data_IF_775378374474
#
_entry.id   IF_775378374474
#
_cell.length_a   1.000
_cell.length_b   1.000
_cell.length_c   1.000
_cell.angle_alpha   90.00
_cell.angle_beta   90.00
_cell.angle_gamma   90.00
#
_symmetry.space_group_name_H-M   'P 1'
#
loop_
_entity.id
_entity.type
_entity.pdbx_description
1 polymer ?
#
# COMPACT_ATOMS: atom_id res chain seq x y z
N UNK A 1 -28.29 -10.61 -13.63
CA UNK A 1 -28.99 -9.51 -12.53
C UNK A 1 -29.33 -8.17 -13.80
N UNK A 2 -30.86 -7.83 -13.04
CA UNK A 2 -31.91 -7.03 -13.81
C UNK A 2 -31.22 -5.29 -14.02
N UNK A 3 -30.68 -4.42 -14.66
CA UNK A 3 -30.22 -3.17 -14.70
C UNK A 3 -31.02 -2.59 -15.33
N UNK A 4 -31.10 -1.85 -14.29
CA UNK A 4 -32.34 -0.62 -14.48
C UNK A 4 -31.74 0.71 -15.17
N UNK A 5 -32.43 1.65 -16.34
CA UNK A 5 -32.23 2.91 -16.82
C UNK A 5 -32.66 3.54 -16.59
N UNK A 6 -32.79 5.00 -15.85
CA UNK A 6 -33.51 5.74 -15.89
C UNK A 6 -32.41 7.29 -16.67
N UNK A 7 -33.73 8.22 -17.25
CA UNK A 7 -32.41 10.08 -17.48
C UNK A 7 -33.04 10.17 -16.06
N UNK A 8 -32.62 11.04 -15.23
CA UNK A 8 -32.95 11.86 -14.10
C UNK A 8 -32.69 13.09 -14.06
N UNK A 9 -32.97 14.46 -13.81
CA UNK A 9 -32.46 15.64 -13.31
C UNK A 9 -32.02 15.87 -12.11
N UNK A 10 -30.71 16.05 -12.23
CA UNK A 10 -29.71 16.73 -10.79
C UNK A 10 -30.43 17.90 -11.00
N UNK A 11 -30.44 17.83 -9.18
CA UNK A 11 -31.12 18.84 -8.51
C UNK A 11 -30.38 19.20 -7.24
N UNK A 12 -30.27 20.66 -7.17
CA UNK A 12 -29.58 21.26 -5.75
C UNK A 12 -30.09 21.57 -4.69
N UNK A 13 -29.49 21.22 -3.45
CA UNK A 13 -29.81 21.14 -2.43
C UNK A 13 -29.26 21.73 -0.93
N UNK A 14 -28.66 22.25 -1.44
CA UNK A 14 -27.52 23.17 -0.66
C UNK A 14 -26.09 23.65 -1.23
N UNK A 15 -25.56 24.31 -0.87
CA UNK A 15 -24.13 24.57 -0.61
C UNK A 15 -23.32 23.70 -1.35
N UNK A 16 -23.20 23.34 -2.78
CA UNK A 16 -22.31 22.17 -3.27
C UNK A 16 -22.80 20.85 -3.06
N UNK A 17 -23.72 20.79 -3.31
CA UNK A 17 -24.78 19.62 -2.47
C UNK A 17 -25.73 19.11 -3.69
N UNK A 18 -25.49 18.18 -4.55
CA UNK A 18 -26.75 17.88 -5.46
C UNK A 18 -27.18 16.19 -5.41
N UNK A 19 -28.36 16.27 -6.05
CA UNK A 19 -29.08 15.24 -5.98
C UNK A 19 -29.52 14.80 -7.14
N UNK A 20 -30.26 13.17 -6.98
CA UNK A 20 -31.29 12.75 -8.31
C UNK A 20 -32.70 12.18 -7.30
N UNK A 21 -33.19 12.72 -8.06
CA UNK A 21 -34.65 12.40 -7.29
C UNK A 21 -35.52 10.96 -8.22
N UNK A 22 -35.97 10.22 -8.13
CA UNK A 22 -36.31 8.64 -8.47
C UNK A 22 -38.15 9.16 -8.91
N UNK A 23 -39.17 9.34 -10.29
CA UNK A 23 -39.56 9.81 -9.71
C UNK A 23 -41.02 8.12 -9.42
N UNK A 24 -41.78 8.78 -8.89
CA UNK A 24 -42.71 7.56 -8.20
C UNK A 24 -43.30 6.74 -9.25
N UNK A 25 -43.14 7.26 -10.72
CA UNK A 25 -43.49 6.17 -11.65
C UNK A 25 -42.54 5.25 -12.17
N UNK A 26 -41.08 5.79 -11.81
CA UNK A 26 -40.16 4.69 -12.02
C UNK A 26 -39.75 4.05 -10.77
N UNK A 27 -40.42 4.41 -9.65
CA UNK A 27 -39.64 3.36 -8.54
C UNK A 27 -40.62 2.11 -8.38
N UNK A 28 -41.23 2.48 -9.27
CA UNK A 28 -42.28 0.90 -9.46
C UNK A 28 -42.03 0.12 -10.00
N UNK A 29 -40.92 0.69 -11.16
CA UNK A 29 -40.08 0.11 -12.07
C UNK A 29 -38.51 -0.88 -11.47
N UNK A 30 -38.39 -0.24 -10.61
CA UNK A 30 -37.51 -0.49 -10.11
C UNK A 30 -37.91 -1.43 -8.95
N UNK A 31 -37.20 -2.89 -8.99
CA UNK A 31 -37.23 -3.90 -8.00
C UNK A 31 -36.00 -3.64 -6.94
N UNK A 32 -36.11 -2.84 -6.41
CA UNK A 32 -34.94 -3.04 -5.53
C UNK A 32 -35.41 -2.34 -4.24
N UNK A 33 -35.04 -2.80 -3.08
CA UNK A 33 -35.90 -3.00 -1.53
C UNK A 33 -34.69 -1.51 -1.16
N UNK A 34 -35.50 -0.43 -0.44
CA UNK A 34 -34.88 0.72 0.83
C UNK A 34 -33.21 0.24 1.11
N UNK A 35 -31.97 0.68 1.25
CA UNK A 35 -30.92 0.15 1.51
C UNK A 35 -30.39 -1.05 0.91
N UNK A 36 -30.94 -1.43 -0.44
CA UNK A 36 -30.44 -2.09 -1.46
C UNK A 36 -29.18 -1.88 -1.37
N UNK A 37 -27.81 -2.43 -1.74
CA UNK A 37 -26.55 -2.32 -2.59
C UNK A 37 -26.87 -2.17 -3.21
N UNK A 38 -26.20 -1.31 -4.35
CA UNK A 38 -26.22 -1.38 -5.88
C UNK A 38 -25.05 -0.61 -6.17
N UNK A 39 -24.64 -1.25 -7.56
CA UNK A 39 -24.22 -0.40 -8.67
C UNK A 39 -24.73 0.86 -9.23
N UNK A 40 -24.18 1.91 -9.10
CA UNK A 40 -24.75 3.21 -9.75
C UNK A 40 -23.93 3.86 -11.18
N UNK A 41 -24.50 3.57 -11.87
CA UNK A 41 -23.54 4.19 -12.82
C UNK A 41 -24.08 5.54 -13.51
N UNK A 42 -23.00 6.44 -13.44
CA UNK A 42 -23.96 7.79 -13.95
C UNK A 42 -23.35 8.29 -15.13
N UNK A 43 -24.05 8.64 -16.09
CA UNK A 43 -23.46 8.88 -17.94
C UNK A 43 -24.41 10.64 -17.65
N UNK A 44 -23.04 10.94 -18.37
CA UNK A 44 -23.31 12.37 -19.38
C UNK A 44 -22.29 13.04 -20.60
N UNK A 45 -22.62 13.45 -21.44
CA UNK A 45 -22.05 12.81 -22.44
C UNK A 45 -21.43 11.95 -22.43
N UNK A 46 -20.07 12.29 -23.00
CA UNK A 46 -18.62 11.19 -22.89
C UNK A 46 -18.28 10.72 -22.12
N UNK A 47 -18.84 11.10 -21.03
CA UNK A 47 -18.22 11.07 -19.31
C UNK A 47 -18.96 9.85 -18.51
N UNK A 48 -18.53 8.97 -17.76
CA UNK A 48 -19.12 7.84 -16.93
C UNK A 48 -18.42 8.07 -15.66
N UNK A 49 -19.32 7.79 -14.55
CA UNK A 49 -18.25 7.02 -13.23
C UNK A 49 -19.32 6.37 -12.67
N UNK A 50 -18.81 4.98 -11.84
CA UNK A 50 -19.53 4.14 -11.14
C UNK A 50 -19.09 3.71 -10.14
N UNK A 51 -20.29 3.79 -9.12
CA UNK A 51 -19.39 3.74 -7.41
C UNK A 51 -20.73 3.05 -7.37
N UNK A 52 -20.54 2.36 -5.82
CA UNK A 52 -21.21 1.31 -5.22
C UNK A 52 -22.14 2.85 -4.26
N UNK A 53 -23.31 2.27 -3.99
CA UNK A 53 -24.21 2.93 -3.05
C UNK A 53 -25.23 2.28 -2.31
N UNK A 54 -26.10 3.01 -1.60
CA UNK A 54 -27.23 2.41 -0.97
C UNK A 54 -27.84 2.78 -1.90
N UNK A 55 -29.20 2.20 -2.41
CA UNK A 55 -30.73 2.74 -3.12
C UNK A 55 -31.54 3.19 -2.04
N UNK A 56 -31.73 4.32 -2.74
CA UNK A 56 -32.52 5.57 -1.65
C UNK A 56 -33.10 6.53 -2.91
N UNK A 57 -34.19 6.37 -3.01
CA UNK A 57 -35.25 7.79 -4.25
C UNK A 57 -34.84 9.22 -4.15
N UNK A 58 -34.03 9.50 -3.25
CA UNK A 58 -33.10 10.30 -3.53
C UNK A 58 -31.73 10.09 -3.38
N UNK A 59 -30.99 10.17 -4.38
CA UNK A 59 -29.62 9.62 -4.48
C UNK A 59 -28.65 10.87 -4.57
N UNK A 60 -27.86 11.03 -3.06
CA UNK A 60 -26.77 12.33 -3.56
C UNK A 60 -25.93 11.97 -3.98
N UNK A 61 -25.60 13.04 -4.68
CA UNK A 61 -24.57 13.02 -5.51
C UNK A 61 -22.78 13.10 -4.96
N UNK A 62 -22.03 12.67 -4.77
CA UNK A 62 -20.75 13.46 -3.93
C UNK A 62 -19.81 14.50 -5.06
N UNK A 63 -19.29 15.10 -4.84
CA UNK A 63 -18.20 16.20 -4.73
C UNK A 63 -17.49 15.61 -5.75
N UNK A 64 -16.52 14.40 -5.97
CA UNK A 64 -16.08 14.11 -6.84
C UNK A 64 -16.70 13.38 -7.88
N UNK A 65 -18.11 12.83 -7.63
CA UNK A 65 -18.84 12.71 -9.13
C UNK A 65 -19.08 13.76 -10.04
N UNK A 66 -19.85 14.80 -9.32
CA UNK A 66 -20.05 16.00 -9.63
C UNK A 66 -19.33 17.14 -10.45
N UNK A 67 -17.77 16.44 -10.02
CA UNK A 67 -16.74 17.30 -10.65
C UNK A 67 -16.08 16.51 -11.65
N UNK A 68 -16.34 15.39 -11.82
CA UNK A 68 -15.76 14.62 -12.86
C UNK A 68 -16.93 14.81 -13.50
N UNK A 69 -18.02 14.75 -13.62
CA UNK A 69 -19.60 14.92 -14.43
C UNK A 69 -19.50 16.54 -15.20
N UNK A 70 -18.95 17.13 -14.18
CA UNK A 70 -19.38 18.55 -14.43
C UNK A 70 -20.81 18.91 -14.59
N UNK A 71 -21.47 18.43 -13.40
CA UNK A 71 -23.19 18.76 -13.13
C UNK A 71 -23.46 19.65 -12.81
N UNK A 72 -24.34 20.18 -13.45
CA UNK A 72 -25.30 21.59 -12.95
C UNK A 72 -26.32 21.42 -12.31
N UNK A 73 -27.45 22.43 -11.77
CA UNK A 73 -28.27 22.38 -11.63
C UNK A 73 -29.52 22.11 -12.65
N UNK A 74 -30.36 21.41 -13.15
CA UNK A 74 -31.27 21.07 -14.28
C UNK A 74 -30.40 20.02 -15.68
N UNK A 75 -29.37 19.71 -15.39
CA UNK A 75 -28.93 18.97 -16.27
C UNK A 75 -29.23 17.82 -15.72
N UNK A 76 -29.66 16.66 -17.36
CA UNK A 76 -29.56 15.69 -16.98
C UNK A 76 -28.90 14.40 -17.00
N UNK A 77 -28.66 13.25 -16.54
CA UNK A 77 -28.05 12.37 -16.40
C UNK A 77 -28.72 10.92 -16.94
N UNK A 78 -27.98 10.09 -17.67
CA UNK A 78 -28.48 8.55 -17.71
C UNK A 78 -27.99 7.85 -16.51
N UNK A 79 -28.59 7.29 -15.77
CA UNK A 79 -28.62 6.61 -14.54
C UNK A 79 -28.72 5.58 -15.29
N UNK A 80 -27.42 4.37 -14.34
CA UNK A 80 -27.43 2.77 -14.63
C UNK A 80 -27.68 1.78 -13.25
N UNK A 81 -28.88 1.73 -12.70
CA UNK A 81 -28.77 0.83 -11.41
C UNK A 81 -28.77 -0.24 -11.58
N UNK A 82 -27.65 -1.58 -10.92
CA UNK A 82 -27.91 -2.51 -10.59
C UNK A 82 -27.52 -3.17 -9.48
N UNK A 83 -28.38 -3.95 -8.45
CA UNK A 83 -28.33 -4.69 -7.12
C UNK A 83 -27.16 -5.32 -7.25
N UNK A 84 -26.35 -5.50 -6.52
CA UNK A 84 -24.70 -5.88 -6.41
C UNK A 84 -24.54 -6.87 -5.06
N UNK A 85 -23.88 -7.92 -5.17
CA UNK A 85 -23.85 -9.30 -3.88
C UNK A 85 -22.24 -9.13 -3.99
N UNK A 86 -21.73 -8.85 -2.76
CA UNK A 86 -20.17 -8.80 -2.53
C UNK A 86 -19.61 -10.72 -2.94
N UNK A 87 -18.86 -10.77 -3.74
CA UNK A 87 -18.40 -11.55 -4.04
C UNK A 87 -17.36 -11.85 -2.53
N UNK A 88 -18.08 -13.81 -2.83
CA UNK A 88 -17.35 -14.52 -1.73
C UNK A 88 -15.72 -14.23 -1.54
N UNK A 89 -15.68 -14.56 0.08
CA UNK A 89 -13.90 -14.54 -0.36
C UNK A 89 -13.24 -15.65 -0.69
N UNK A 90 -11.90 -15.77 -1.15
CA UNK A 90 -11.44 -16.86 -1.62
C UNK A 90 -10.43 -16.93 -0.05
N UNK A 91 -10.21 -18.53 -0.19
CA UNK A 91 -9.60 -19.59 1.01
C UNK A 91 -8.55 -19.53 0.53
N UNK A 92 -7.63 -19.47 -0.01
CA UNK A 92 -6.42 -19.01 -0.29
C UNK A 92 -6.16 -17.43 -0.99
N UNK A 93 -4.54 -17.35 0.08
CA UNK A 93 -4.42 -15.74 -0.84
C UNK A 93 -3.39 -15.75 -2.09
N UNK A 94 -3.02 -17.04 -2.21
CA UNK A 94 -2.52 -16.97 -3.62
C UNK A 94 -3.28 -17.56 -4.62
N UNK A 95 -3.54 -17.58 -5.81
CA UNK A 95 -4.05 -17.61 -7.31
C UNK A 95 -3.45 -17.53 -8.60
N UNK A 96 -3.39 -18.49 -9.15
CA UNK A 96 -2.27 -18.30 -10.71
C UNK A 96 -0.85 -17.71 -10.71
N UNK A 97 0.07 -17.89 -9.29
CA UNK A 97 0.72 -17.22 -9.27
C UNK A 97 0.82 -15.85 -8.49
N UNK A 98 -0.34 -15.02 -8.05
CA UNK A 98 -0.45 -13.79 -8.10
C UNK A 98 -1.24 -13.73 -6.43
N UNK A 99 -1.00 -12.73 -5.83
CA UNK A 99 -1.59 -12.53 -4.28
C UNK A 99 -2.87 -12.17 -4.88
N UNK A 100 -4.37 -12.41 -4.19
CA UNK A 100 -5.59 -12.17 -4.10
C UNK A 100 -5.45 -11.32 -2.89
N UNK A 101 -5.89 -9.65 -3.17
CA UNK A 101 -6.09 -8.79 -2.58
C UNK A 101 -7.26 -8.69 -1.46
N UNK A 102 -8.70 -9.56 -2.09
CA UNK A 102 -10.05 -9.87 -1.43
C UNK A 102 -9.66 -10.75 0.18
N UNK A 103 -8.20 -11.47 -0.28
CA UNK A 103 -8.74 -12.57 0.79
C UNK A 103 -7.58 -11.64 1.92
N UNK A 104 -7.46 -10.68 2.04
CA UNK A 104 -6.85 -9.91 3.26
C UNK A 104 -7.41 -8.83 3.42
N UNK A 105 -8.77 -8.07 2.71
CA UNK A 105 -9.38 -7.30 3.08
C UNK A 105 -10.39 -7.81 4.62
N UNK A 106 -10.91 -7.29 5.47
CA UNK A 106 -11.66 -7.35 6.54
C UNK A 106 -13.29 -7.48 6.03
N UNK A 107 -13.86 -7.66 6.57
CA UNK A 107 -15.35 -8.13 6.10
C UNK A 107 -15.85 -6.38 6.35
N UNK A 108 -15.57 -5.65 8.01
CA UNK A 108 -15.88 -4.57 8.38
C UNK A 108 -14.64 -3.50 9.25
N UNK A 109 -14.45 -2.52 8.71
CA UNK A 109 -14.26 -1.87 9.08
C UNK A 109 -13.55 -1.90 10.16
N UNK A 110 -12.59 -1.01 11.33
CA UNK A 110 -12.40 -0.84 12.68
C UNK A 110 -13.64 -0.31 13.52
N UNK A 111 -14.23 0.68 12.38
CA UNK A 111 -15.36 0.85 13.20
C UNK A 111 -16.69 0.28 12.82
N UNK A 112 -16.71 -0.99 12.96
CA UNK A 112 -18.09 -1.69 12.55
C UNK A 112 -18.32 -1.62 10.95
N UNK A 113 -18.54 -0.57 10.60
CA UNK A 113 -18.82 -0.55 8.89
C UNK A 113 -18.95 -1.79 8.45
N UNK A 114 -19.42 -2.45 7.33
CA UNK A 114 -19.86 -3.04 6.61
C UNK A 114 -18.59 -3.36 5.55
N UNK A 115 -17.70 -3.68 4.79
CA UNK A 115 -17.18 -3.36 3.91
C UNK A 115 -17.76 -4.05 2.40
N UNK A 116 -18.10 -3.39 1.36
CA UNK A 116 -18.96 -3.81 0.20
C UNK A 116 -17.82 -3.69 -0.96
N UNK A 117 -17.65 -5.33 -1.52
CA UNK A 117 -16.72 -5.27 -2.61
C UNK A 117 -17.86 -5.56 -3.82
N UNK A 118 -17.38 -5.03 -5.13
CA UNK A 118 -17.70 -5.44 -6.31
C UNK A 118 -16.41 -6.01 -7.34
N UNK A 119 -16.10 -7.13 -7.84
CA UNK A 119 -15.67 -7.24 -8.66
C UNK A 119 -15.60 -6.21 -9.97
N UNK A 120 -14.85 -6.04 -10.40
CA UNK A 120 -14.88 -5.61 -12.26
C UNK A 120 -13.51 -5.72 -13.10
N UNK A 121 -13.59 -5.35 -14.46
CA UNK A 121 -12.72 -5.73 -15.31
C UNK A 121 -12.32 -4.54 -16.24
N UNK A 122 -10.86 -3.99 -15.78
CA UNK A 122 -10.41 -3.05 -16.54
C UNK A 122 -9.41 -3.48 -17.89
N UNK A 123 -9.80 -3.12 -18.80
CA UNK A 123 -8.10 -3.86 -19.53
C UNK A 123 -8.20 -5.06 -19.24
N UNK A 124 -9.03 -6.30 -19.41
CA UNK A 124 -8.74 -7.82 -18.89
C UNK A 124 -8.03 -7.68 -17.72
N UNK A 125 -7.77 -6.96 -16.82
CA UNK A 125 -7.21 -6.58 -15.48
C UNK A 125 -8.69 -6.60 -14.25
N UNK A 126 -8.76 -7.67 -13.83
CA UNK A 126 -9.49 -7.92 -12.55
C UNK A 126 -9.06 -6.25 -11.48
N UNK A 127 -10.17 -6.12 -10.94
CA UNK A 127 -10.34 -4.89 -10.08
C UNK A 127 -11.52 -5.07 -8.56
N UNK A 128 -11.17 -4.49 -7.51
CA UNK A 128 -12.30 -4.93 -6.75
C UNK A 128 -12.80 -3.41 -6.67
N UNK A 129 -13.75 -3.03 -6.74
CA UNK A 129 -14.53 -1.70 -6.19
C UNK A 129 -14.73 -1.91 -4.50
N UNK A 130 -14.54 -0.85 -3.70
CA UNK A 130 -14.52 -1.08 -2.35
C UNK A 130 -15.18 0.09 -1.84
N UNK A 131 -16.31 0.11 -0.95
CA UNK A 131 -16.80 0.70 -0.30
C UNK A 131 -17.49 0.54 0.84
N UNK A 132 -17.42 1.09 2.02
CA UNK A 132 -18.16 1.01 3.69
C UNK A 132 -19.04 2.55 3.39
N UNK A 133 -19.94 2.32 3.92
CA UNK A 133 -20.86 3.40 4.50
C UNK A 133 -20.71 3.37 5.92
N UNK A 134 -20.50 4.76 6.43
CA UNK A 134 -20.37 5.67 7.68
C UNK A 134 -21.92 5.16 8.15
N UNK A 135 -22.04 5.48 9.23
CA UNK A 135 -23.40 5.68 9.85
C UNK A 135 -24.16 7.04 9.73
N UNK A 136 -23.28 7.68 9.13
CA UNK A 136 -24.41 9.23 9.00
C UNK A 136 -24.87 8.95 7.18
N UNK A 137 -24.43 8.18 6.28
CA UNK A 137 -25.19 7.78 5.12
C UNK A 137 -23.91 8.02 4.34
N UNK A 138 -22.45 8.79 4.70
CA UNK A 138 -21.42 8.95 3.87
C UNK A 138 -21.02 8.03 3.37
N UNK A 139 -20.33 7.52 2.25
CA UNK A 139 -19.88 6.22 1.87
C UNK A 139 -18.28 6.91 1.17
N UNK A 140 -17.63 6.32 1.39
CA UNK A 140 -16.16 5.90 0.50
C UNK A 140 -15.87 5.09 -0.26
N UNK A 141 -15.64 5.41 -1.60
CA UNK A 141 -15.08 4.37 -3.09
C UNK A 141 -13.79 4.45 -2.97
N UNK A 142 -13.16 3.23 -3.13
CA UNK A 142 -12.10 3.22 -4.29
C UNK A 142 -11.64 1.92 -4.36
N UNK A 143 -11.12 1.94 -5.46
CA UNK A 143 -10.78 0.93 -6.45
C UNK A 143 -9.17 0.09 -6.08
N UNK A 144 -9.20 -1.01 -6.36
CA UNK A 144 -7.82 -1.69 -6.24
C UNK A 144 -7.78 -2.87 -7.02
N UNK A 145 -6.79 -3.33 -7.38
CA UNK A 145 -5.96 -4.30 -8.25
C UNK A 145 -6.68 -5.38 -7.14
N UNK A 146 -7.43 -7.09 -7.99
CA UNK A 146 -7.89 -7.68 -7.40
C UNK A 146 -6.69 -8.72 -7.17
N UNK A 147 -5.67 -9.01 -7.84
CA UNK A 147 -4.43 -9.69 -8.25
C UNK A 147 -3.28 -9.03 -8.77
N UNK A 148 -2.52 -9.25 -7.69
CA UNK A 148 -0.95 -8.49 -7.48
C UNK A 148 0.16 -9.47 -7.81
N UNK A 149 1.16 -8.96 -8.43
CA UNK A 149 2.56 -9.71 -8.33
C UNK A 149 3.04 -9.88 -7.08
N UNK A 150 3.24 -11.27 -6.91
CA UNK A 150 3.96 -11.58 -5.06
C UNK A 150 5.33 -10.86 -5.00
N UNK A 151 6.27 -10.08 -5.59
CA UNK A 151 7.73 -9.61 -5.73
C UNK A 151 7.06 -8.08 -5.48
N UNK A 152 6.40 -7.96 -6.13
CA UNK A 152 6.04 -6.24 -5.76
C UNK A 152 5.10 -5.95 -4.47
N UNK A 153 4.32 -6.79 -4.34
CA UNK A 153 3.53 -6.56 -3.26
C UNK A 153 4.69 -7.28 -1.86
N UNK A 154 5.73 -7.73 -2.25
CA UNK A 154 6.54 -8.28 -1.06
C UNK A 154 7.07 -7.14 -1.00
N UNK A 155 7.82 -6.02 -1.96
CA UNK A 155 8.30 -5.13 -1.21
C UNK A 155 7.48 -3.89 -0.90
N UNK A 156 6.54 -3.85 -1.79
CA UNK A 156 5.21 -2.80 -0.71
C UNK A 156 5.43 -3.17 0.98
N UNK A 157 5.24 -4.39 0.54
CA UNK A 157 5.05 -4.58 2.49
C UNK A 157 6.75 -4.97 3.10
N UNK A 158 7.67 -4.67 2.54
CA UNK A 158 8.79 -4.89 3.30
C UNK A 158 9.16 -3.30 3.34
N UNK A 159 8.61 -2.37 3.08
CA UNK A 159 9.20 -0.96 2.98
C UNK A 159 8.37 -0.49 3.87
N UNK A 160 7.02 -1.02 4.06
CA UNK A 160 5.77 -0.47 4.88
C UNK A 160 6.07 -1.45 6.76
N UNK A 161 6.90 -2.01 6.76
CA UNK A 161 7.80 -2.45 7.54
C UNK A 161 8.05 -2.16 8.56
N UNK A 162 9.68 -1.37 7.20
CA UNK A 162 10.51 -0.52 7.62
C UNK A 162 10.23 0.64 8.49
N UNK A 163 9.44 1.56 7.24
CA UNK A 163 9.36 2.81 7.38
C UNK A 163 7.90 3.73 7.65
N UNK A 164 7.18 2.28 7.57
CA UNK A 164 5.36 2.72 7.43
C UNK A 164 5.24 2.43 9.00
N UNK A 165 3.70 3.51 8.56
CA UNK A 165 3.53 3.57 10.24
C UNK A 165 2.59 2.09 10.39
N UNK A 166 2.73 1.25 11.66
CA UNK A 166 1.99 0.21 11.66
C UNK A 166 0.72 -0.07 12.86
N UNK A 167 0.31 0.91 13.33
CA UNK A 167 -0.30 1.33 14.40
C UNK A 167 -1.72 2.23 13.89
N UNK A 168 -1.82 3.52 12.88
CA UNK A 168 -2.76 4.03 12.19
C UNK A 168 -3.78 3.28 10.91
N UNK A 169 -4.82 2.38 11.65
CA UNK A 169 -5.84 1.53 11.04
C UNK A 169 -6.75 2.41 9.96
N UNK A 170 -6.77 3.81 10.69
CA UNK A 170 -7.50 4.99 9.44
C UNK A 170 -6.86 5.55 8.41
N UNK A 171 -5.30 5.36 8.36
CA UNK A 171 -4.58 6.15 7.39
C UNK A 171 -3.52 5.24 6.93
N UNK A 172 -3.03 5.34 5.65
CA UNK A 172 -1.67 4.27 5.46
C UNK A 172 -0.87 5.74 5.44
N UNK A 173 0.14 6.00 6.08
CA UNK A 173 1.41 6.53 5.92
C UNK A 173 2.61 5.97 6.06
N UNK A 174 3.50 6.36 4.95
CA UNK A 174 5.19 6.11 4.83
C UNK A 174 5.73 7.25 4.97
N UNK A 175 7.12 7.32 5.73
CA UNK A 175 7.93 8.46 5.96
C UNK A 175 9.15 8.12 5.43
N UNK A 176 9.45 8.98 4.66
CA UNK A 176 11.37 8.71 4.03
C UNK A 176 11.80 10.55 3.42
N UNK A 177 13.25 10.13 3.62
CA UNK A 177 14.07 11.25 2.63
C UNK A 177 14.35 10.91 1.57
N UNK A 178 14.75 9.98 1.30
CA UNK A 178 15.15 9.35 0.01
C UNK A 178 14.22 9.14 -1.21
N UNK A 179 14.13 10.07 -2.17
CA UNK A 179 13.43 10.21 -3.07
C UNK A 179 13.24 9.14 -3.73
N UNK A 180 14.12 8.52 -4.10
CA UNK A 180 13.94 6.88 -4.48
C UNK A 180 13.24 6.14 -3.61
N UNK A 181 12.79 6.09 -2.64
CA UNK A 181 12.19 5.19 -1.61
C UNK A 181 11.20 5.64 -1.75
N UNK A 182 10.89 6.89 -1.96
CA UNK A 182 9.07 7.45 -2.26
C UNK A 182 8.65 7.14 -3.03
N UNK A 183 9.63 7.68 -4.19
CA UNK A 183 9.13 7.09 -5.98
C UNK A 183 8.69 5.74 -5.94
N UNK A 184 9.62 4.84 -5.33
CA UNK A 184 8.92 3.61 -5.24
C UNK A 184 7.96 2.71 -4.93
N UNK A 185 7.68 3.48 -3.85
CA UNK A 185 6.37 3.58 -2.56
C UNK A 185 5.24 3.86 -3.69
N UNK A 186 5.27 4.97 -4.28
CA UNK A 186 3.91 5.71 -5.19
C UNK A 186 3.98 4.53 -6.35
N UNK A 187 4.88 3.84 -6.61
CA UNK A 187 4.91 3.42 -7.98
C UNK A 187 4.45 1.65 -7.62
N UNK A 188 4.35 1.12 -6.11
CA UNK A 188 3.98 0.19 -5.88
C UNK A 188 2.21 0.65 -5.34
N UNK A 189 2.17 1.67 -4.87
CA UNK A 189 0.84 2.35 -4.67
C UNK A 189 -0.21 2.39 -6.13
N UNK A 190 0.39 3.20 -6.92
CA UNK A 190 -0.12 3.15 -8.33
C UNK A 190 -0.35 1.75 -9.09
N UNK A 191 0.64 0.86 -8.76
CA UNK A 191 0.26 -0.50 -8.89
C UNK A 191 -0.74 -1.41 -8.32
N UNK A 192 -1.19 -0.80 -7.20
CA UNK A 192 -2.26 -1.55 -6.55
C UNK A 192 -3.64 -1.17 -7.02
N UNK A 193 -3.81 -0.24 -8.23
CA UNK A 193 -4.73 0.76 -8.69
C UNK A 193 -5.18 1.91 -7.98
N UNK A 194 -4.31 2.35 -6.43
CA UNK A 194 -4.60 3.75 -6.33
C UNK A 194 -4.55 5.13 -6.82
N UNK A 195 -5.11 6.06 -6.87
CA UNK A 195 -5.58 7.17 -7.80
C UNK A 195 -4.17 8.27 -6.87
N UNK A 196 -3.47 9.36 -7.96
CA UNK A 196 -2.81 10.40 -7.34
C UNK A 196 -3.77 11.35 -6.99
N UNK A 197 -4.47 10.88 -7.35
CA UNK A 197 -5.77 12.24 -6.40
C UNK A 197 -6.59 11.71 -4.73
N UNK A 198 -5.85 10.51 -4.28
CA UNK A 198 -5.73 9.79 -2.86
C UNK A 198 -4.87 10.05 -2.27
N UNK A 199 -3.88 10.56 -2.79
CA UNK A 199 -2.39 10.75 -1.98
C UNK A 199 -2.27 12.29 -1.83
N UNK A 200 -2.11 12.30 -0.46
CA UNK A 200 -1.36 13.74 0.24
C UNK A 200 -0.02 13.58 0.55
N UNK A 201 0.51 14.67 0.26
CA UNK A 201 2.03 14.84 0.69
C UNK A 201 1.94 15.98 1.52
N UNK A 202 3.04 15.18 3.14
CA UNK A 202 3.44 16.13 3.92
C UNK A 202 4.78 16.44 4.09
N UNK A 203 5.45 17.39 4.38
CA UNK A 203 6.98 17.36 4.82
C UNK A 203 6.78 18.00 6.20
N UNK A 204 7.06 17.16 7.36
CA UNK A 204 7.47 17.70 8.54
C UNK A 204 9.37 18.09 8.23
N UNK A 205 9.49 19.03 9.18
CA UNK A 205 11.02 19.25 9.29
C UNK A 205 11.18 20.10 10.49
N UNK A 206 12.81 19.69 11.17
CA UNK A 206 13.29 20.66 12.52
C UNK A 206 13.41 21.62 11.83
N UNK A 207 12.96 23.34 12.74
CA UNK A 207 13.44 24.43 12.26
C UNK A 207 14.50 25.21 12.07
N UNK A 208 15.72 24.48 12.73
CA UNK A 208 17.00 24.97 12.24
C UNK A 208 17.58 24.60 10.38
N UNK A 209 16.61 24.29 9.84
CA UNK A 209 16.27 23.59 8.35
C UNK A 209 16.56 25.20 7.60
N UNK A 210 17.11 25.70 6.61
CA UNK A 210 16.89 26.94 6.33
C UNK A 210 16.45 26.91 4.80
N UNK A 211 17.11 25.28 3.69
CA UNK A 211 16.48 25.30 2.79
C UNK A 211 15.54 24.22 2.54
N UNK A 212 14.66 24.54 3.22
CA UNK A 212 13.15 23.76 3.31
C UNK A 212 12.51 24.01 1.55
N UNK A 213 12.46 24.93 1.26
CA UNK A 213 11.61 25.18 -0.04
C UNK A 213 12.19 24.60 -1.62
N UNK A 214 13.73 24.41 -1.28
CA UNK A 214 14.76 23.89 -2.26
C UNK A 214 14.43 22.30 -2.04
N UNK A 215 14.11 21.65 -1.11
CA UNK A 215 13.68 20.06 -0.49
C UNK A 215 12.47 19.88 -1.34
N UNK A 216 11.47 20.72 -1.27
CA UNK A 216 10.12 20.91 -1.68
C UNK A 216 10.29 20.88 -3.06
N UNK A 217 10.77 21.49 -4.10
CA UNK A 217 10.92 21.80 -5.33
C UNK A 217 12.04 20.47 -6.13
N UNK A 218 12.71 19.64 -5.18
CA UNK A 218 13.93 18.52 -5.51
C UNK A 218 12.52 17.82 -5.57
N UNK A 219 11.77 17.26 -4.58
CA UNK A 219 10.56 16.56 -4.33
C UNK A 219 9.81 16.40 -5.39
N UNK A 220 9.62 17.89 -5.49
CA UNK A 220 8.39 17.75 -6.72
C UNK A 220 8.35 17.51 -8.21
N UNK A 221 9.88 17.88 -8.07
CA UNK A 221 10.30 17.51 -9.44
C UNK A 221 10.37 16.02 -9.84
N UNK A 222 11.34 15.29 -9.03
CA UNK A 222 11.97 14.21 -9.11
C UNK A 222 10.33 13.05 -8.96
N UNK A 223 9.28 13.30 -8.06
CA UNK A 223 8.44 12.65 -7.78
C UNK A 223 6.81 12.94 -8.67
N UNK A 224 6.67 13.88 -9.20
CA UNK A 224 5.67 14.29 -9.96
C UNK A 224 4.54 15.02 -8.92
N UNK A 225 4.63 14.80 -7.80
CA UNK A 225 3.60 15.19 -6.93
C UNK A 225 4.16 16.38 -6.05
N UNK A 226 2.71 17.82 -6.09
CA UNK A 226 2.76 18.38 -4.99
C UNK A 226 2.81 18.22 -3.69
N UNK A 227 3.60 18.63 -2.62
CA UNK A 227 3.54 19.14 -1.33
C UNK A 227 2.27 19.52 -0.98
N UNK A 228 1.34 19.17 -0.32
CA UNK A 228 0.19 19.32 -0.12
C UNK A 228 -0.26 20.57 1.40
N UNK A 229 1.18 20.26 2.09
CA UNK A 229 1.18 21.07 3.73
C UNK A 229 2.76 20.84 4.13
N UNK A 230 3.36 21.71 4.77
CA UNK A 230 4.74 21.78 5.45
C UNK A 230 4.71 22.07 6.51
N UNK A 231 5.13 21.42 7.53
CA UNK A 231 4.96 21.77 8.94
C UNK A 231 6.38 21.74 10.20
N UNK A 232 7.36 23.09 10.51
CA UNK A 232 8.03 23.10 11.62
C UNK A 232 7.68 22.04 12.55
N UNK A 233 8.40 21.28 13.12
CA UNK A 233 7.93 20.02 14.29
C UNK A 233 9.59 20.00 14.99
N UNK A 234 9.69 20.81 16.01
CA UNK A 234 11.08 20.56 16.89
C UNK A 234 11.17 18.89 17.43
N UNK A 235 10.27 18.48 17.35
CA UNK A 235 10.45 16.73 17.89
C UNK A 235 11.07 15.75 16.83
N UNK A 236 10.95 16.55 15.45
CA UNK A 236 11.51 16.13 14.37
C UNK A 236 13.11 16.39 14.55
N UNK A 237 13.99 15.25 14.78
CA UNK A 237 15.40 15.02 15.07
C UNK A 237 16.09 16.42 13.65
N UNK A 238 17.53 16.74 14.46
CA UNK A 238 17.99 17.56 13.22
C UNK A 238 17.46 17.74 11.79
N UNK A 239 16.94 16.29 11.09
CA UNK A 239 16.21 16.65 9.99
C UNK A 239 15.14 17.32 9.39
N UNK A 240 14.73 16.57 8.11
CA UNK A 240 13.22 16.52 7.51
C UNK A 240 12.74 15.37 7.03
N UNK A 241 11.53 14.74 6.95
CA UNK A 241 11.17 13.93 6.25
C UNK A 241 9.76 14.31 5.54
N UNK A 242 9.45 13.46 4.40
CA UNK A 242 8.41 13.74 3.42
C UNK A 242 7.51 12.70 3.91
N UNK A 243 6.48 12.54 4.23
CA UNK A 243 5.08 11.85 4.33
C UNK A 243 4.34 11.48 3.31
N UNK A 244 3.94 10.09 2.59
CA UNK A 244 3.04 9.89 1.92
C UNK A 244 2.07 9.86 2.67
N UNK A 245 0.50 9.97 2.22
CA UNK A 245 -0.31 9.80 3.14
C UNK A 245 -1.45 9.38 2.33
N UNK A 246 -2.35 8.49 2.85
CA UNK A 246 -3.52 7.74 2.25
C UNK A 246 -4.42 7.45 3.02
N UNK A 247 -5.59 8.53 2.90
CA UNK A 247 -6.40 8.65 3.57
C UNK A 247 -7.82 7.79 3.34
N UNK A 248 -7.46 6.33 3.67
CA UNK A 248 -8.36 5.31 3.51
C UNK A 248 -8.33 4.46 4.40
N UNK A 249 -9.29 3.99 5.18
CA UNK A 249 -9.76 3.32 6.23
C UNK A 249 -9.23 1.82 5.83
N UNK A 250 -10.10 1.57 4.28
CA UNK A 250 -10.16 0.55 3.80
C UNK A 250 -8.89 -0.12 3.48
N UNK A 251 -8.28 1.19 2.43
CA UNK A 251 -6.67 0.91 2.31
C UNK A 251 -5.86 0.83 3.32
N UNK A 252 -5.52 1.00 4.26
CA UNK A 252 -4.45 0.92 5.40
C UNK A 252 -4.70 -0.39 6.20
N UNK A 253 -6.38 -0.76 6.51
CA UNK A 253 -6.56 -2.20 6.68
C UNK A 253 -6.10 -3.16 6.23
N UNK A 254 -6.47 -3.20 5.17
CA UNK A 254 -6.19 -4.06 3.85
C UNK A 254 -4.83 -4.62 3.85
N UNK A 255 -3.58 -3.58 3.51
CA UNK A 255 -2.67 -3.47 3.80
C UNK A 255 -1.40 -3.79 5.42
N UNK A 256 -2.24 -3.20 6.24
CA UNK A 256 -1.66 -3.89 7.81
C UNK A 256 -2.01 -5.22 8.26
N UNK A 257 -3.47 -5.18 7.51
CA UNK A 257 -3.73 -6.80 7.68
C UNK A 257 -2.87 -8.12 6.61
N UNK A 258 -2.48 -7.46 5.61
CA UNK A 258 -1.69 -8.01 4.70
C UNK A 258 -0.29 -8.38 5.29
N UNK A 259 0.12 -6.91 5.82
CA UNK A 259 1.59 -7.02 6.53
C UNK A 259 1.34 -8.06 7.86
N UNK A 260 0.54 -8.75 8.42
CA UNK A 260 0.66 -9.10 9.59
C UNK A 260 0.45 -10.44 9.32
N UNK A 261 -0.36 -11.00 8.37
CA UNK A 261 -0.73 -12.65 8.10
C UNK A 261 0.20 -13.04 6.76
N UNK A 262 0.63 -12.05 6.36
CA UNK A 262 1.71 -12.27 5.47
C UNK A 262 3.14 -12.98 5.74
N UNK A 263 3.08 -11.96 6.83
CA UNK A 263 4.71 -11.96 7.38
C UNK A 263 4.58 -13.59 8.42
N UNK A 264 3.85 -13.87 8.92
CA UNK A 264 2.89 -15.18 9.07
C UNK A 264 3.73 -16.28 8.25
N UNK A 265 2.90 -15.84 7.17
CA UNK A 265 2.73 -17.07 5.84
C UNK A 265 4.62 -16.81 5.24
N UNK A 266 5.16 -15.95 5.23
CA UNK A 266 6.44 -15.37 5.09
C UNK A 266 7.32 -15.96 5.99
N UNK A 267 6.77 -16.55 7.34
CA UNK A 267 8.01 -17.85 8.35
C UNK A 267 7.47 -18.89 7.95
N UNK A 268 6.87 -19.37 7.41
CA UNK A 268 6.19 -21.48 7.02
C UNK A 268 6.81 -21.38 5.73
N UNK A 269 7.84 -22.49 5.76
CA UNK A 269 8.94 -23.23 4.36
C UNK A 269 7.89 -23.47 3.30
N UNK A 270 6.85 -22.44 2.59
CA UNK A 270 5.95 -22.47 1.54
C UNK A 270 6.94 -21.99 0.66
N UNK A 271 7.79 -22.52 -0.70
CA UNK A 271 7.73 -22.30 -2.07
C UNK A 271 7.05 -21.86 -2.96
N UNK A 272 5.90 -21.39 -2.47
CA UNK A 272 4.51 -21.14 -3.58
C UNK A 272 5.01 -19.48 -3.30
N UNK A 273 5.60 -19.00 -2.20
CA UNK A 273 5.55 -17.66 -1.03
C UNK A 273 7.07 -17.08 -1.80
N UNK A 274 8.09 -17.71 -2.47
CA UNK A 274 9.60 -17.28 -2.98
C UNK A 274 9.20 -15.94 -2.79
N UNK A 275 9.11 -15.49 -4.26
CA UNK A 275 9.11 -14.57 -4.71
C UNK A 275 8.25 -13.20 -3.68
N UNK A 276 7.28 -13.49 -3.00
CA UNK A 276 6.73 -12.58 -1.90
C UNK A 276 7.78 -12.37 -0.33
N UNK A 277 8.73 -13.28 -1.02
CA UNK A 277 9.58 -13.57 0.45
C UNK A 277 10.63 -12.83 0.16
N UNK A 278 10.82 -12.95 -0.98
CA UNK A 278 12.19 -12.15 -1.55
C UNK A 278 12.07 -10.80 -1.16
N UNK A 279 10.94 -10.27 -2.50
CA UNK A 279 10.40 -8.84 -1.88
C UNK A 279 10.40 -8.08 -1.09
N UNK A 280 9.82 -8.72 0.40
CA UNK A 280 9.89 -8.57 1.39
C UNK A 280 10.96 -8.46 2.18
N UNK A 281 11.63 -8.86 1.99
CA UNK A 281 13.37 -9.17 2.74
C UNK A 281 14.62 -8.14 1.84
N UNK A 282 14.15 -7.99 0.41
CA UNK A 282 15.09 -7.15 -0.06
C UNK A 282 14.64 -5.21 0.72
N UNK A 283 13.45 -5.27 0.71
CA UNK A 283 12.74 -3.81 1.19
C UNK A 283 12.86 -3.55 2.62
N UNK A 284 12.64 -4.58 3.32
CA UNK A 284 12.94 -4.79 4.72
C UNK A 284 14.60 -4.50 5.25
N UNK A 285 15.70 -5.18 4.64
CA UNK A 285 16.56 -4.84 4.66
C UNK A 285 16.87 -3.08 3.76
N UNK A 286 16.76 -2.80 2.74
CA UNK A 286 16.38 -1.23 2.44
C UNK A 286 16.61 -0.67 3.21
N UNK A 287 15.33 -0.62 4.44
CA UNK A 287 14.99 0.30 5.02
C UNK A 287 16.37 -0.21 6.85
N UNK A 288 15.98 -1.14 7.46
CA UNK A 288 16.10 -1.43 8.23
C UNK A 288 17.49 -2.65 8.89
N UNK A 289 17.65 -2.65 7.68
CA UNK A 289 19.16 -3.94 7.68
C UNK A 289 20.93 -2.73 7.89
N UNK A 290 21.28 -3.27 7.96
CA UNK A 290 22.69 -3.02 8.39
C UNK A 290 23.60 -3.46 7.88
N UNK A 291 24.77 -3.64 7.04
CA UNK A 291 25.73 -4.76 6.32
C UNK A 291 27.08 -4.30 7.08
N UNK A 292 27.91 -5.08 7.51
CA UNK A 292 29.01 -4.37 8.49
C UNK A 292 30.48 -5.61 7.96
N UNK A 293 31.34 -5.18 7.89
CA UNK A 293 32.36 -5.37 7.56
C UNK A 293 33.41 -5.44 8.63
N UNK A 294 34.51 -6.49 9.25
CA UNK A 294 34.90 -6.36 9.96
C UNK A 294 36.51 -7.31 9.90
N UNK A 295 37.33 -7.05 9.99
CA UNK A 295 38.61 -7.62 9.65
C UNK A 295 39.47 -8.06 10.80
N UNK A 296 38.94 -9.33 11.03
CA UNK A 296 39.71 -9.84 12.37
C UNK A 296 41.48 -10.01 12.25
N UNK A 297 42.15 -8.86 12.96
CA UNK A 297 43.52 -9.16 12.59
C UNK A 297 44.05 -9.20 11.10
N UNK A 298 43.69 -8.42 10.71
CA UNK A 298 43.93 -7.53 9.15
C UNK A 298 43.93 -9.07 7.96
N UNK A 299 43.82 -10.25 8.52
CA UNK A 299 43.66 -11.52 7.99
C UNK A 299 42.62 -11.80 7.09
N UNK A 300 41.18 -11.62 8.75
CA UNK A 300 40.19 -12.51 7.88
C UNK A 300 39.23 -11.54 7.66
N UNK A 301 38.46 -11.17 6.63
CA UNK A 301 37.45 -10.38 6.27
C UNK A 301 36.19 -11.21 6.53
N UNK A 302 35.29 -10.63 7.90
CA UNK A 302 34.03 -11.05 8.02
C UNK A 302 32.72 -10.58 8.22
N UNK A 303 31.57 -10.50 7.27
CA UNK A 303 30.59 -9.57 7.49
C UNK A 303 29.28 -10.01 7.85
N UNK A 304 28.35 -9.29 8.85
CA UNK A 304 27.62 -9.49 9.60
C UNK A 304 26.43 -8.61 8.99
N UNK A 305 24.94 -9.11 9.01
CA UNK A 305 24.01 -8.32 8.86
C UNK A 305 23.01 -7.92 10.03
N UNK A 306 22.81 -7.11 9.97
CA UNK A 306 22.04 -6.73 11.50
C UNK A 306 20.36 -6.10 10.83
N UNK A 307 19.21 -6.39 11.49
CA UNK A 307 18.10 -5.46 11.40
C UNK A 307 17.16 -5.45 12.51
N UNK A 308 17.71 -3.80 12.13
CA UNK A 308 16.92 -3.06 13.72
C UNK A 308 15.47 -2.76 13.76
N UNK A 309 14.37 -3.27 14.86
CA UNK A 309 13.15 -2.91 15.19
C UNK A 309 12.76 -2.84 17.00
N UNK A 310 12.43 -1.59 16.87
CA UNK A 310 11.62 -1.42 18.46
C UNK A 310 11.04 -2.44 18.79
N UNK A 311 10.57 -3.36 18.05
CA UNK A 311 9.44 -4.67 18.33
C UNK A 311 10.03 -5.76 18.11
N UNK A 312 10.22 -6.34 19.72
CA UNK A 312 10.88 -8.06 20.05
C UNK A 312 10.23 -8.56 19.25
N UNK A 313 8.61 -8.88 19.21
CA UNK A 313 7.83 -9.94 18.26
C UNK A 313 8.64 -9.64 16.91
N UNK A 314 8.72 -8.49 16.51
CA UNK A 314 8.99 -8.58 14.83
C UNK A 314 10.44 -9.15 14.58
N UNK A 315 11.28 -8.55 15.87
CA UNK A 315 13.28 -9.51 15.47
C UNK A 315 12.64 -10.85 15.64
N UNK A 316 11.58 -11.50 16.27
CA UNK A 316 11.78 -12.89 16.26
C UNK A 316 10.90 -12.93 14.99
N UNK A 317 10.12 -12.72 14.06
CA UNK A 317 10.05 -13.01 12.96
C UNK A 317 10.66 -12.83 12.03
N UNK A 318 11.80 -12.22 11.69
CA UNK A 318 12.83 -11.48 11.19
C UNK A 318 13.88 -12.76 11.43
N UNK A 319 14.46 -13.09 12.36
CA UNK A 319 15.24 -14.39 12.68
C UNK A 319 14.45 -15.57 12.10
N UNK A 320 12.85 -15.62 11.92
CA UNK A 320 12.35 -17.07 11.19
C UNK A 320 12.60 -17.11 9.81
N UNK A 321 12.23 -15.42 9.52
CA UNK A 321 12.57 -15.36 7.73
C UNK A 321 14.13 -15.52 7.25
N UNK A 322 14.89 -14.80 8.52
CA UNK A 322 16.75 -15.40 8.06
C UNK A 322 16.93 -16.79 7.99
N UNK A 323 16.54 -17.48 8.64
CA UNK A 323 16.53 -19.05 9.07
C UNK A 323 16.06 -19.70 7.67
N UNK A 324 15.56 -19.21 6.82
CA UNK A 324 15.29 -19.69 5.50
C UNK A 324 16.22 -19.47 4.78
N UNK A 325 17.04 -18.30 4.85
CA UNK A 325 18.03 -17.78 3.47
C UNK A 325 19.55 -18.51 4.16
N UNK A 326 18.76 -19.74 4.83
CA UNK A 326 19.84 -20.46 5.32
C UNK A 326 21.57 -19.68 6.56
N UNK A 327 20.55 -18.33 7.01
CA UNK A 327 21.47 -17.64 8.10
C UNK A 327 21.37 -18.36 9.44
N UNK A 328 21.83 -17.88 10.27
CA UNK A 328 22.07 -18.63 11.81
C UNK A 328 21.71 -17.07 12.68
N UNK A 329 20.38 -16.81 12.66
CA UNK A 329 19.85 -15.14 13.41
C UNK A 329 19.99 -15.97 14.66
N UNK A 330 20.46 -14.67 15.43
CA UNK A 330 20.04 -14.78 16.72
C UNK A 330 19.29 -13.49 17.22
N UNK A 331 18.46 -13.15 18.11
CA UNK A 331 17.89 -12.04 18.25
C UNK A 331 18.94 -11.26 20.02
N UNK A 332 19.11 -10.20 20.09
CA UNK A 332 19.68 -9.07 20.95
C UNK A 332 18.89 -8.37 21.34
N UNK A 333 18.04 -8.43 22.29
CA UNK A 333 16.87 -8.04 23.01
C UNK A 333 16.82 -6.84 23.51
N UNK A 334 18.48 -6.47 23.92
CA UNK A 334 18.93 -5.51 25.12
C UNK A 334 19.36 -4.30 23.87
N UNK A 335 19.62 -4.90 22.61
CA UNK A 335 19.63 -3.76 22.07
C UNK A 335 18.86 -3.57 20.44
N UNK A 336 17.67 -4.21 20.32
CA UNK A 336 16.56 -4.48 19.70
C UNK A 336 17.44 -4.24 18.12
N UNK A 337 18.01 -5.39 18.18
CA UNK A 337 18.25 -6.04 17.16
C UNK A 337 18.20 -7.14 16.83
N UNK A 338 18.07 -7.82 15.21
CA UNK A 338 18.19 -9.39 14.76
C UNK A 338 19.67 -9.54 14.41
N UNK A 339 20.88 -10.72 14.51
CA UNK A 339 22.00 -10.14 13.95
C UNK A 339 22.70 -11.59 13.39
N UNK A 340 23.21 -11.83 12.37
CA UNK A 340 23.40 -13.15 11.74
C UNK A 340 24.93 -13.09 10.92
N UNK A 341 26.15 -13.76 11.07
CA UNK A 341 27.35 -14.00 9.97
C UNK A 341 26.66 -13.57 9.23
N UNK A 342 27.29 -13.29 7.87
CA UNK A 342 26.84 -13.48 5.93
C UNK A 342 28.26 -14.00 5.74
N UNK A 343 28.28 -14.95 5.53
CA UNK A 343 29.06 -15.42 4.06
C UNK A 343 29.17 -15.07 2.93
N UNK A 344 30.10 -15.62 1.72
CA UNK A 344 29.89 -15.18 0.37
C UNK A 344 28.74 -15.35 -0.24
N UNK A 345 27.94 -16.85 -0.09
CA UNK A 345 27.36 -17.26 -0.75
C UNK A 345 25.62 -16.60 -0.68
N UNK A 346 25.86 -16.58 0.90
CA UNK A 346 24.92 -15.32 1.09
C UNK A 346 24.74 -14.14 0.87
N UNK A 347 25.78 -13.31 1.21
CA UNK A 347 26.24 -12.02 0.32
C UNK A 347 25.78 -11.92 -0.99
N UNK A 348 25.97 -12.72 -1.97
CA UNK A 348 25.25 -13.05 -3.59
C UNK A 348 24.18 -13.70 -3.19
N UNK A 349 23.34 -14.26 -2.44
CA UNK A 349 21.80 -14.19 -2.50
C UNK A 349 21.68 -12.96 -1.85
N UNK A 350 21.79 -11.96 -1.07
CA UNK A 350 21.01 -11.21 -0.50
C UNK A 350 20.88 -10.31 -2.03
N UNK A 351 22.67 -10.18 -3.20
CA UNK A 351 22.14 -9.11 -3.73
C UNK A 351 21.27 -10.00 -5.23
N UNK A 352 21.14 -11.18 -5.20
CA UNK A 352 19.97 -11.96 -5.95
C UNK A 352 18.83 -11.61 -6.03
N UNK A 353 18.03 -11.51 -4.61
CA UNK A 353 16.87 -10.68 -4.26
C UNK A 353 16.85 -9.33 -4.46
N UNK A 354 18.22 -8.47 -4.46
CA UNK A 354 17.70 -7.26 -4.61
C UNK A 354 17.75 -6.43 -3.41
N UNK A 355 18.36 -6.95 -2.40
CA UNK A 355 18.42 -6.33 -0.85
C UNK A 355 19.52 -5.49 -1.15
N UNK A 356 19.61 -4.45 -0.35
CA UNK A 356 19.87 -2.81 -0.64
C UNK A 356 20.42 -2.02 -1.75
N UNK A 357 19.06 -2.01 -2.56
CA UNK A 357 19.23 -2.00 -4.20
C UNK A 357 19.25 0.04 -3.93
N UNK A 358 19.96 0.64 -4.37
CA UNK A 358 19.96 2.08 -4.19
C UNK A 358 20.55 2.37 -2.58
N UNK A 359 21.11 1.66 -2.45
CA UNK A 359 21.36 1.27 -0.28
C UNK A 359 23.04 1.44 -0.59
N UNK A 360 23.98 2.60 0.23
CA UNK A 360 25.23 2.55 0.88
C UNK A 360 25.61 0.94 0.56
N UNK A 361 24.92 0.33 1.63
CA UNK A 361 25.52 -1.86 2.22
C UNK A 361 25.17 -2.13 0.93
N UNK A 362 24.53 -2.01 -0.31
CA UNK A 362 25.22 -2.77 -1.49
C UNK A 362 26.68 -3.07 -2.03
N UNK A 363 27.09 -1.75 -1.80
CA UNK A 363 28.64 -1.23 -2.31
C UNK A 363 29.86 -2.27 -0.96
N UNK A 364 28.69 -2.12 0.16
CA UNK A 364 29.60 -2.79 0.90
C UNK A 364 30.07 -4.25 0.96
N UNK A 365 28.60 -4.94 0.53
CA UNK A 365 28.22 -6.13 0.12
C UNK A 365 29.28 -6.04 -1.13
N UNK A 366 29.43 -6.15 -2.31
CA UNK A 366 30.22 -6.25 -3.34
C UNK A 366 31.75 -6.32 -2.73
N UNK A 367 31.81 -5.06 -2.70
CA UNK A 367 33.77 -5.05 -1.38
C UNK A 367 33.73 -6.44 -0.89
N UNK A 368 32.82 -6.73 0.08
CA UNK A 368 33.27 -7.89 0.81
C UNK A 368 32.91 -9.13 -0.16
N UNK A 369 32.26 -8.97 -1.29
CA UNK A 369 32.66 -10.58 -1.88
C UNK A 369 33.85 -10.26 -2.61
N UNK A 370 34.16 -9.15 -3.23
CA UNK A 370 35.71 -9.14 -4.14
C UNK A 370 36.33 -8.71 -3.19
N UNK A 371 37.00 -8.90 -1.82
CA UNK A 371 37.93 -9.21 -0.97
C UNK A 371 37.98 -10.65 -0.74
N UNK A 372 37.03 -11.46 -0.69
CA UNK A 372 36.68 -12.77 -0.25
C UNK A 372 37.83 -13.10 -1.55
N UNK A 373 37.48 -13.06 -2.76
CA UNK A 373 37.88 -13.95 -3.84
C UNK A 373 38.85 -13.35 -4.07
N UNK A 374 39.48 -12.39 -4.12
CA UNK A 374 40.96 -11.89 -3.83
C UNK A 374 41.86 -12.54 -2.80
N UNK A 375 41.42 -13.31 -1.96
CA UNK A 375 42.17 -14.08 -0.69
C UNK A 375 42.71 -15.33 -1.56
N UNK A 376 44.23 -15.63 -1.78
CA UNK A 376 44.34 -16.87 -2.11
C UNK A 376 44.07 -17.33 -0.97
N UNK A 377 42.84 -18.85 -2.02
CA UNK A 377 42.81 -20.16 -0.88
C UNK A 377 44.21 -20.90 -0.81
N UNK A 378 44.24 -20.24 0.73
CA UNK A 378 44.85 -20.91 1.78
C UNK A 378 44.44 -22.60 1.96
N UNK A 379 45.87 -23.11 0.60
CA UNK A 379 46.15 -24.47 1.22
C UNK A 379 45.30 -25.16 1.90
N UNK A 380 43.96 -26.05 1.51
CA UNK A 380 43.66 -26.99 2.95
C UNK A 380 45.03 -27.77 2.77
N UNK A 381 45.34 -27.49 4.21
CA UNK A 381 45.71 -28.57 5.39
C UNK A 381 44.90 -29.33 5.63
#
# INVERSE_FOLDING_TARGET
>A
MKKVKLNLPVKKIGENRFCLYVPRKDQDRINFYFKDVIRLKLIKENKSIEIISKYNYLISLKREVVKKLNFKEGNFTNIILEKISSPSRPMKSLRSGKIDLLYFLPENTIKGSKIIVEEFYKNKISYLRLCSFHSRGSSFNVKIRRFVNQNIFGKLLGQMQSEGSKTNFGVLEFCNKSLTELKDFLNFIYYLGISKERIFVKLDYHPKIKNINEEINKFENFVGLKVNYSSSNKTSGVGFGFKIIIRSTIISQLILNALRRLRSIIETNNNQFKELSDGYLARLLNGDGHFEITSKNRKTIQSRLKIYDGNVEYLNHYKKILKKYNFTPYVKEKSNFVRTLCNMNLAENLLKIGAFENNPNRDRILFFISSVRKLPLSKKM
#
